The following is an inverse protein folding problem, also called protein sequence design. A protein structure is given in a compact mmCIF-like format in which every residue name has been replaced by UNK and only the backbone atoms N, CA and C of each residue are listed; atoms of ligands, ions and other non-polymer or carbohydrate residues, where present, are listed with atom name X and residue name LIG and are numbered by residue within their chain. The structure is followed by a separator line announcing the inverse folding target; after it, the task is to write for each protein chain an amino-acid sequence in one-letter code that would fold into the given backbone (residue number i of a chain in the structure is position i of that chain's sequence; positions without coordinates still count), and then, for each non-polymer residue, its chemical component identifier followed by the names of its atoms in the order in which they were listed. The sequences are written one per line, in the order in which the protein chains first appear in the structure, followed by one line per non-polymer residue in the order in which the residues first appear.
data_IF_297033650833
#
_entry.id   IF_297033650833
#
_cell.length_a   1.000
_cell.length_b   1.000
_cell.length_c   1.000
_cell.angle_alpha   90.00
_cell.angle_beta   90.00
_cell.angle_gamma   90.00
#
_symmetry.space_group_name_H-M   'P 1'
#
loop_
_entity.id
_entity.type
_entity.pdbx_description
1 polymer ?
#
# COMPACT_ATOMS: atom_id res chain seq x y z
N UNK A 1 2.01 -6.02 15.51
CA UNK A 1 1.50 -4.09 14.76
C UNK A 1 1.44 -2.96 15.24
N UNK A 2 2.04 -1.71 14.47
CA UNK A 2 1.54 -0.72 14.95
C UNK A 2 0.96 0.53 14.03
N UNK A 3 -0.33 0.68 14.34
CA UNK A 3 -1.21 1.48 13.35
C UNK A 3 -1.28 3.30 14.03
N UNK A 4 -0.75 3.85 12.64
CA UNK A 4 -0.45 4.99 12.41
C UNK A 4 -2.12 5.78 11.26
N UNK A 5 -2.39 6.75 11.78
CA UNK A 5 -2.91 7.51 11.05
C UNK A 5 -3.07 9.14 11.35
N UNK A 6 -2.28 9.58 10.57
CA UNK A 6 -1.85 10.96 10.34
C UNK A 6 -1.44 11.60 8.76
N UNK A 7 -1.53 12.99 8.65
CA UNK A 7 -0.92 13.55 7.24
C UNK A 7 0.40 13.00 7.01
N UNK A 8 0.64 13.09 5.96
CA UNK A 8 2.33 12.21 5.23
C UNK A 8 3.32 13.38 5.66
N UNK A 9 3.19 14.69 5.77
CA UNK A 9 3.93 15.36 5.86
C UNK A 9 4.32 15.62 7.57
N UNK A 10 3.57 15.11 8.52
CA UNK A 10 3.12 15.22 9.58
C UNK A 10 3.95 14.04 10.62
N UNK A 11 4.29 12.78 9.49
CA UNK A 11 4.64 11.50 9.92
C UNK A 11 6.08 11.78 10.70
N UNK A 12 5.91 11.44 11.86
CA UNK A 12 7.23 11.22 12.90
C UNK A 12 8.38 10.34 12.39
N UNK A 13 9.85 10.96 12.77
CA UNK A 13 10.47 9.77 12.41
C UNK A 13 10.15 8.84 13.24
N UNK A 14 10.16 7.31 12.64
CA UNK A 14 10.24 6.29 12.82
C UNK A 14 11.75 5.87 14.16
N UNK A 15 11.51 5.45 15.25
CA UNK A 15 12.39 5.31 15.90
C UNK A 15 13.14 3.96 15.52
N UNK A 16 13.30 3.21 14.26
CA UNK A 16 13.35 1.68 14.30
C UNK A 16 14.49 1.31 13.15
N UNK A 17 15.08 -0.03 13.17
CA UNK A 17 15.98 -0.06 12.48
C UNK A 17 15.67 -0.21 10.77
N UNK A 18 16.36 -0.49 9.85
CA UNK A 18 16.55 -0.02 8.55
C UNK A 18 15.13 -1.26 8.08
N UNK A 19 14.36 -0.35 7.29
CA UNK A 19 12.75 -0.58 7.36
C UNK A 19 12.31 -1.31 5.89
N UNK A 20 11.99 -2.29 5.12
CA UNK A 20 11.04 -2.13 3.98
C UNK A 20 9.87 -2.00 3.86
N UNK A 21 9.48 -1.57 2.35
CA UNK A 21 7.98 -0.87 2.56
C UNK A 21 7.19 -1.00 1.46
N UNK A 22 5.89 -1.07 1.49
CA UNK A 22 5.33 -1.37 -0.01
C UNK A 22 3.59 -0.18 -0.04
N UNK A 23 3.54 0.31 -0.66
CA UNK A 23 3.04 1.42 -0.69
C UNK A 23 1.67 1.63 -1.83
N UNK A 24 0.53 1.66 -1.12
CA UNK A 24 -0.92 2.18 -1.98
C UNK A 24 -1.74 2.11 -1.80
N UNK A 25 -3.29 2.27 -2.34
CA UNK A 25 -4.35 2.25 -1.56
C UNK A 25 -5.37 0.95 -1.00
N UNK A 26 -4.24 -0.38 -1.78
CA UNK A 26 -4.67 -1.43 -1.41
C UNK A 26 -6.17 -2.03 -1.13
N UNK A 27 -7.17 -1.13 -1.88
CA UNK A 27 -8.35 -0.90 -1.74
C UNK A 27 -8.95 -2.47 -1.76
N UNK A 28 -9.49 -3.20 -0.90
CA UNK A 28 -10.37 -4.48 -0.80
C UNK A 28 -9.26 -5.65 -0.59
N UNK A 29 -7.56 -4.97 -0.15
CA UNK A 29 -7.15 -6.31 0.05
C UNK A 29 -6.50 -7.57 -1.07
N UNK A 30 -7.04 -7.45 -2.12
CA UNK A 30 -6.89 -8.82 -3.21
C UNK A 30 -5.87 -9.47 -2.82
N UNK A 31 -6.17 -10.36 -3.80
CA UNK A 31 -5.07 -11.22 -3.30
C UNK A 31 -3.43 -11.17 -4.08
N UNK A 32 -3.47 -10.09 -5.27
CA UNK A 32 -2.35 -9.50 -5.62
C UNK A 32 -1.80 -8.58 -4.50
N UNK A 33 -2.39 -7.95 -3.73
CA UNK A 33 -2.22 -7.11 -2.52
C UNK A 33 -1.46 -7.94 -1.49
N UNK A 34 -2.03 -9.21 -1.21
CA UNK A 34 -1.91 -10.16 -0.15
C UNK A 34 -0.44 -10.54 -0.50
N UNK A 35 0.33 -10.65 -1.86
CA UNK A 35 1.21 -11.08 -2.24
C UNK A 35 2.79 -10.58 -2.14
N UNK A 36 2.08 -9.02 -1.88
CA UNK A 36 2.80 -8.15 -2.11
C UNK A 36 3.31 -7.97 -0.41
N UNK A 37 2.32 -7.46 0.07
CA UNK A 37 2.33 -7.15 1.42
C UNK A 37 3.47 -8.79 2.28
N UNK A 38 2.78 -9.35 1.89
CA UNK A 38 3.60 -10.62 2.26
C UNK A 38 5.02 -10.82 2.00
N UNK A 39 5.01 -10.59 0.74
CA UNK A 39 6.75 -10.63 1.00
C UNK A 39 7.74 -9.05 0.86
N UNK A 40 6.99 -8.20 1.67
CA UNK A 40 7.85 -7.24 2.63
C UNK A 40 7.81 -8.16 3.93
N UNK A 41 6.84 -8.59 4.53
CA UNK A 41 7.00 -9.50 5.60
C UNK A 41 7.80 -10.25 5.71
N UNK A 42 7.73 -10.92 4.74
CA UNK A 42 9.22 -12.25 4.49
C UNK A 42 10.47 -12.09 4.64
N UNK A 43 10.54 -10.43 3.53
CA UNK A 43 12.29 -10.47 4.00
C UNK A 43 12.24 -9.41 4.89
N UNK A 44 11.81 -8.86 5.70
CA UNK A 44 11.88 -8.14 6.86
C UNK A 44 12.17 -8.88 7.74
N UNK A 45 11.90 -10.05 8.01
CA UNK A 45 11.90 -11.27 8.58
C UNK A 45 13.39 -11.84 8.57
N UNK A 46 13.69 -12.07 7.37
CA UNK A 46 15.12 -12.73 6.39
C UNK A 46 16.18 -12.16 6.54
N UNK A 47 15.53 -10.49 6.35
CA UNK A 47 16.90 -9.48 6.76
C UNK A 47 16.94 -8.84 7.82
N UNK A 48 16.17 -8.73 8.85
CA UNK A 48 16.21 -8.28 10.29
C UNK A 48 15.66 -6.74 9.79
N UNK A 49 14.77 -6.52 9.05
CA UNK A 49 14.18 -5.28 8.56
C UNK A 49 12.80 -5.01 9.42
N UNK A 50 12.33 -3.54 9.42
CA UNK A 50 10.79 -3.20 9.84
C UNK A 50 10.25 -3.03 9.17
N UNK A 51 9.15 -3.89 8.67
CA UNK A 51 8.29 -4.14 7.87
C UNK A 51 7.21 -3.11 7.63
N UNK A 52 6.51 -1.67 6.85
CA UNK A 52 5.87 -1.40 6.84
C UNK A 52 4.60 -1.31 5.41
N UNK A 53 3.99 -1.08 5.82
CA UNK A 53 2.86 -1.08 4.49
C UNK A 53 2.02 0.53 4.72
N UNK A 54 2.17 1.45 3.55
CA UNK A 54 1.64 2.47 4.05
C UNK A 54 0.35 2.70 2.61
N UNK A 55 -0.65 3.05 3.41
CA UNK A 55 -1.88 2.82 2.59
C UNK A 55 -2.21 4.07 2.93
N UNK A 56 -3.30 4.58 1.91
CA UNK A 56 -4.16 5.97 1.95
C UNK A 56 -5.55 5.72 2.59
N UNK A 57 -6.10 6.52 3.28
CA UNK A 57 -7.37 6.41 3.95
C UNK A 57 -8.44 6.70 3.62
N UNK A 58 -8.04 7.18 2.13
CA UNK A 58 -9.27 7.54 1.02
C UNK A 58 -8.33 7.55 -0.31
N UNK A 59 -8.61 6.72 -1.43
CA UNK A 59 -8.51 7.06 -2.92
C UNK A 59 -7.86 8.48 -3.20
N UNK A 60 -6.20 8.47 -3.82
CA UNK A 60 -6.03 10.02 -4.08
C UNK A 60 -6.53 10.06 -5.66
N UNK A 61 -7.98 10.23 -6.21
CA UNK A 61 -8.18 11.51 -7.36
C UNK A 61 -9.99 11.68 -7.42
N UNK A 62 -9.62 12.61 -7.91
CA UNK A 62 -11.06 13.54 -8.41
C UNK A 62 -12.50 13.38 -7.68
N UNK A 63 -12.78 14.31 -7.15
CA UNK A 63 -14.24 14.73 -6.48
C UNK A 63 -15.91 13.81 -6.91
N UNK A 64 -15.50 12.40 -6.94
CA UNK A 64 -16.30 11.41 -7.02
C UNK A 64 -15.94 10.53 -5.70
N UNK A 65 -17.01 10.62 -4.93
CA UNK A 65 -17.20 9.62 -4.01
C UNK A 65 -17.27 8.06 -4.84
N UNK A 66 -15.78 7.91 -4.77
CA UNK A 66 -15.76 5.76 -4.85
C UNK A 66 -16.34 5.20 -4.00
N UNK A 67 -17.04 4.37 -4.31
CA UNK A 67 -17.40 3.15 -3.62
C UNK A 67 -16.01 2.07 -3.49
N UNK A 68 -15.42 2.12 -2.11
CA UNK A 68 -14.41 1.55 -1.55
C UNK A 68 -14.76 -0.08 -1.49
N UNK A 69 -14.05 -1.11 -2.05
CA UNK A 69 -14.28 -2.62 -2.04
C UNK A 69 -14.39 -3.02 -0.64
N UNK A 70 -13.33 -2.12 0.35
CA UNK A 70 -13.54 -2.51 1.88
C UNK A 70 -13.85 -1.18 2.88
N UNK A 71 -14.71 -1.23 3.58
CA UNK A 71 -14.85 -0.07 4.81
C UNK A 71 -13.44 -0.24 5.36
N UNK A 72 -13.51 1.47 6.47
CA UNK A 72 -12.07 1.02 7.07
C UNK A 72 -12.29 -0.07 8.10
N UNK A 73 -13.19 -0.26 8.51
CA UNK A 73 -13.58 -1.43 9.64
C UNK A 73 -12.54 -2.52 8.77
N UNK A 74 -12.88 -2.98 7.84
CA UNK A 74 -12.89 -4.26 7.43
C UNK A 74 -11.40 -4.13 6.84
N UNK A 75 -11.28 -3.48 6.58
CA UNK A 75 -9.40 -3.26 6.09
C UNK A 75 -8.75 -3.07 7.65
N UNK A 76 -9.23 -2.38 8.86
CA UNK A 76 -8.32 -2.92 9.89
C UNK A 76 -8.64 -4.36 10.36
N UNK A 77 -9.60 -5.16 10.39
CA UNK A 77 -9.90 -6.48 10.35
C UNK A 77 -9.32 -7.05 9.70
N UNK A 78 -9.26 -6.67 8.62
CA UNK A 78 -8.51 -7.95 7.89
C UNK A 78 -6.88 -7.67 8.02
N UNK A 79 -6.11 -6.67 8.50
CA UNK A 79 -4.98 -6.14 8.82
C UNK A 79 -4.90 -7.01 9.64
N UNK A 80 -5.66 -6.70 11.20
CA UNK A 80 -5.35 -7.43 12.63
C UNK A 80 -5.34 -8.88 12.60
N UNK A 81 -6.51 -9.59 11.59
CA UNK A 81 -6.30 -10.20 11.41
C UNK A 81 -5.74 -11.79 10.38
N UNK A 82 -5.19 -11.06 9.36
CA UNK A 82 -4.37 -11.76 8.31
C UNK A 82 -2.83 -11.04 8.14
N UNK A 83 -2.23 -9.67 8.61
CA UNK A 83 -1.26 -9.56 8.63
C UNK A 83 -0.47 -9.73 10.25
N UNK A 84 -0.77 -10.13 11.04
CA UNK A 84 -0.75 -10.31 12.44
C UNK A 84 1.01 -10.28 12.45
N UNK A 85 2.03 -10.21 11.50
CA UNK A 85 3.82 -10.03 11.84
C UNK A 85 3.96 -8.72 11.42
N UNK A 86 3.40 -8.26 10.52
CA UNK A 86 3.71 -6.31 10.23
C UNK A 86 3.59 -5.75 11.52
N UNK A 87 4.84 -4.82 11.21
CA UNK A 87 5.36 -3.84 12.66
C UNK A 87 4.58 -2.91 12.56
N UNK A 88 4.85 -2.42 11.01
CA UNK A 88 3.94 -0.56 10.54
C UNK A 88 2.64 -1.04 9.86
N UNK A 89 1.49 -0.17 10.05
CA UNK A 89 0.21 -0.06 9.00
C UNK A 89 0.55 1.46 8.67
N UNK A 90 0.59 2.17 8.11
CA UNK A 90 0.57 3.74 8.05
C UNK A 90 -0.60 4.25 6.82
N UNK A 91 -1.48 4.35 7.60
CA UNK A 91 -2.73 4.79 6.81
C UNK A 91 -2.36 6.70 6.63
N UNK A 92 -2.19 6.57 5.65
CA UNK A 92 -1.75 8.58 5.19
C UNK A 92 -3.31 9.15 5.15
N UNK A 93 -3.40 10.38 5.61
CA UNK A 93 -4.65 11.10 5.56
C UNK A 93 -4.50 11.76 3.94
N UNK A 94 -5.31 11.72 2.73
CA UNK A 94 -5.27 12.23 1.87
C UNK A 94 -5.23 13.87 2.04
N UNK A 95 -5.00 14.61 1.84
CA UNK A 95 -5.05 15.86 2.00
C UNK A 95 -4.10 16.88 1.23
N UNK A 96 -4.60 17.86 1.03
CA UNK A 96 -3.74 19.02 -0.22
C UNK A 96 -2.85 19.05 -0.01
N UNK A 97 -1.62 18.53 1.14
CA UNK A 97 -0.51 18.56 1.71
C UNK A 97 0.22 17.18 0.83
N UNK A 98 -0.62 15.80 1.22
CA UNK A 98 -0.01 15.10 -0.04
C UNK A 98 0.07 15.08 -1.26
N UNK A 99 -1.43 15.73 -1.88
CA UNK A 99 -1.77 16.24 -3.19
C UNK A 99 -0.25 16.53 -3.60
N UNK A 100 -0.09 17.86 -2.93
CA UNK A 100 0.82 18.42 -3.47
C UNK A 100 2.56 18.17 -3.08
N UNK A 101 2.69 17.12 -2.42
CA UNK A 101 4.14 16.64 -2.14
C UNK A 101 5.11 16.63 -3.28
N UNK A 102 6.14 16.60 -3.73
CA UNK A 102 6.74 16.30 -4.80
C UNK A 102 7.52 14.89 -4.65
N UNK A 103 7.93 14.38 -5.70
CA UNK A 103 8.49 13.14 -5.82
C UNK A 103 9.65 12.97 -4.69
N UNK A 104 10.75 13.91 -4.93
CA UNK A 104 11.98 13.94 -4.01
C UNK A 104 11.40 14.67 -2.53
N UNK A 105 10.61 15.47 -2.00
CA UNK A 105 9.57 14.99 -0.57
C UNK A 105 8.85 13.68 -0.10
N UNK A 106 8.40 13.35 -0.98
CA UNK A 106 8.50 11.33 -1.19
C UNK A 106 9.16 10.58 -0.56
N UNK A 107 10.24 10.57 -1.02
CA UNK A 107 11.69 10.63 -1.02
C UNK A 107 12.23 10.46 0.09
N UNK A 108 12.61 11.95 0.27
CA UNK A 108 13.19 12.38 1.45
C UNK A 108 12.32 11.78 2.99
N UNK A 109 10.53 11.63 2.43
CA UNK A 109 10.23 11.08 3.88
C UNK A 109 10.41 9.22 4.24
N UNK A 110 10.36 8.82 2.93
CA UNK A 110 10.93 7.28 2.90
C UNK A 110 12.28 7.20 3.74
N UNK A 111 13.58 7.97 3.16
CA UNK A 111 14.54 7.30 3.36
C UNK A 111 14.93 8.34 4.74
N UNK A 112 14.26 9.55 5.51
CA UNK A 112 15.05 10.21 6.64
C UNK A 112 13.90 9.79 7.75
N UNK A 113 12.80 10.01 7.27
CA UNK A 113 11.86 9.53 8.26
C UNK A 113 11.24 8.03 8.22
N UNK A 114 11.43 7.87 7.47
CA UNK A 114 10.40 5.50 7.94
C UNK A 114 12.24 4.88 7.74
N UNK A 115 13.18 5.88 7.51
CA UNK A 115 14.46 4.73 7.34
C UNK A 115 14.21 3.58 6.35
N UNK A 116 13.53 3.73 5.31
CA UNK A 116 13.29 2.70 4.21
C UNK A 116 15.06 2.37 3.80
N UNK A 117 15.08 1.03 3.10
CA UNK A 117 16.22 0.75 2.49
C UNK A 117 15.81 -0.19 1.24
N UNK A 118 14.74 -1.02 1.73
CA UNK A 118 14.12 -1.72 0.52
C UNK A 118 13.09 -1.70 0.23
N UNK A 119 12.21 -1.63 -1.13
CA UNK A 119 10.99 -0.98 -1.62
C UNK A 119 10.13 -2.41 -2.32
N UNK A 120 9.02 -2.94 -2.21
CA UNK A 120 8.26 -3.85 -2.96
C UNK A 120 7.03 -3.43 -3.51
N UNK A 121 6.67 -3.19 -5.04
CA UNK A 121 6.01 -2.61 -5.30
C UNK A 121 5.53 -2.77 -6.82
N UNK A 122 4.37 -2.69 -7.26
CA UNK A 122 3.74 -2.90 -8.60
C UNK A 122 4.88 -2.10 -9.59
N UNK A 123 5.30 -2.50 -11.03
CA UNK A 123 5.66 -2.15 -11.82
C UNK A 123 4.89 -0.50 -12.53
N UNK A 124 3.77 -0.31 -12.77
CA UNK A 124 2.73 0.51 -12.61
C UNK A 124 2.57 1.43 -11.15
N UNK A 125 3.49 1.46 -10.39
CA UNK A 125 3.45 2.08 -9.30
C UNK A 125 4.19 3.99 -9.39
N UNK A 126 3.70 4.99 -9.18
CA UNK A 126 3.78 6.27 -9.24
C UNK A 126 3.22 6.75 -7.80
N UNK A 127 4.04 7.84 -7.62
CA UNK A 127 3.80 8.60 -6.64
C UNK A 127 4.07 10.15 -6.53
N UNK A 128 4.37 11.02 -5.89
CA UNK A 128 4.55 12.99 -6.20
C UNK A 128 3.76 13.42 -6.53
N UNK A 129 3.46 14.61 -6.64
CA UNK A 129 2.71 15.54 -7.50
C UNK A 129 2.40 15.41 -8.97
N UNK A 130 1.08 14.77 -9.31
CA UNK A 130 1.00 14.80 -10.75
C UNK A 130 1.54 13.55 -10.95
N UNK A 131 1.83 12.60 -10.20
CA UNK A 131 2.16 11.47 -10.67
C UNK A 131 4.13 11.47 -10.97
N UNK A 132 4.31 12.21 -10.69
CA UNK A 132 5.96 12.90 -11.36
C UNK A 132 6.79 11.49 -11.10
N UNK A 133 6.71 11.18 -9.73
CA UNK A 133 7.71 9.77 -9.36
C UNK A 133 7.27 8.21 -10.06
N UNK A 134 7.90 7.85 -10.55
CA UNK A 134 7.95 6.26 -11.23
C UNK A 134 8.84 5.03 -10.64
N UNK A 135 8.58 4.10 -10.43
CA UNK A 135 9.91 3.02 -10.02
C UNK A 135 11.28 3.61 -10.65
N UNK A 136 11.28 3.85 -11.76
CA UNK A 136 13.03 4.68 -11.79
C UNK A 136 13.58 5.38 -10.89
N UNK A 137 12.76 6.43 -10.14
CA UNK A 137 13.36 6.98 -9.51
C UNK A 137 13.66 6.14 -8.47
N UNK A 138 12.44 5.47 -8.17
CA UNK A 138 12.78 4.53 -6.80
C UNK A 138 14.45 3.48 -6.92
N UNK A 139 14.28 3.30 -7.79
CA UNK A 139 16.01 2.51 -8.38
C UNK A 139 17.03 3.32 -8.15
N UNK A 140 17.24 4.38 -8.69
CA UNK A 140 17.85 5.63 -8.76
C UNK A 140 17.96 5.83 -7.25
N UNK A 141 16.79 6.00 -6.45
CA UNK A 141 17.81 6.52 -4.93
C UNK A 141 18.26 4.79 -3.93
N UNK A 142 17.58 3.82 -4.27
CA UNK A 142 17.50 2.58 -3.26
C UNK A 142 18.08 2.06 -4.00
N UNK A 143 18.99 1.96 -5.31
CA UNK A 143 19.33 0.69 -6.23
C UNK A 143 18.56 -0.37 -6.51
N UNK A 144 18.69 -0.83 -7.86
CA UNK A 144 18.17 -1.92 -8.56
C UNK A 144 17.85 -3.17 -7.91
N UNK A 145 18.82 -3.68 -6.92
CA UNK A 145 18.94 -4.73 -5.45
C UNK A 145 17.92 -4.44 -4.82
N UNK A 146 17.85 -3.70 -4.42
CA UNK A 146 16.82 -2.87 -3.38
C UNK A 146 15.00 -2.59 -3.53
N UNK A 147 15.08 -2.71 -4.79
CA UNK A 147 13.49 -2.07 -5.23
C UNK A 147 13.26 -3.49 -5.95
N UNK A 148 12.31 -4.25 -5.32
CA UNK A 148 11.48 -5.49 -5.78
C UNK A 148 10.26 -4.93 -6.69
N UNK A 149 10.12 -5.74 -8.01
CA UNK A 149 9.15 -4.93 -8.61
C UNK A 149 8.15 -6.44 -8.90
N UNK A 150 7.02 -5.97 -8.60
CA UNK A 150 6.03 -7.40 -9.17
C UNK A 150 5.46 -6.60 -10.64
N UNK A 151 5.46 -7.35 -11.48
CA UNK A 151 4.62 -7.38 -12.24
C UNK A 151 3.27 -7.65 -12.54
N UNK A 152 2.72 -6.30 -12.93
CA UNK A 152 1.14 -6.44 -12.99
C UNK A 152 0.61 -7.42 -13.08
N UNK A 153 -0.67 -7.81 -12.46
CA UNK A 153 -1.60 -8.88 -12.61
C UNK A 153 -3.27 -8.38 -13.07
N UNK A 154 -3.09 -8.06 -14.59
CA UNK A 154 -4.25 -7.51 -15.38
C UNK A 154 -5.44 -8.52 -15.16
N UNK A 155 -5.09 -9.57 -14.58
CA UNK A 155 -6.82 -10.38 -13.90
C UNK A 155 -7.33 -10.14 -12.83
N UNK A 156 -6.43 -9.31 -12.00
CA UNK A 156 -6.84 -8.82 -10.82
C UNK A 156 -6.67 -7.30 -10.40
N UNK A 157 -7.94 -6.89 -10.06
CA UNK A 157 -7.85 -5.28 -9.91
C UNK A 157 -9.13 -4.82 -9.14
N UNK A 158 -8.86 -4.16 -8.07
CA UNK A 158 -10.09 -3.55 -7.66
C UNK A 158 -11.29 -3.23 -8.46
N UNK A 159 -10.98 -2.13 -9.67
CA UNK A 159 -11.70 -2.13 -10.70
C UNK A 159 -12.60 -3.62 -10.92
N UNK A 160 -12.07 -4.54 -10.76
CA UNK A 160 -12.71 -5.93 -11.52
C UNK A 160 -13.12 -6.46 -10.51
N UNK A 161 -13.09 -6.01 -9.50
CA UNK A 161 -13.66 -6.66 -8.27
C UNK A 161 -15.15 -6.24 -8.09
N UNK A 162 -14.84 -4.96 -8.17
CA UNK A 162 -16.36 -4.01 -8.06
C UNK A 162 -17.36 -4.34 -9.40
N UNK A 163 -16.28 -4.47 -10.41
CA UNK A 163 -17.75 -4.60 -11.66
C UNK A 163 -18.23 -6.49 -11.36
N UNK A 164 -17.51 -6.94 -10.94
CA UNK A 164 -18.35 -8.23 -10.57
C UNK A 164 -19.33 -8.39 -9.49
N UNK A 165 -18.64 -7.52 -8.38
CA UNK A 165 -19.80 -7.32 -7.41
C UNK A 165 -21.18 -6.18 -8.15
N UNK A 166 -20.98 -5.47 -8.66
CA UNK A 166 -22.10 -4.61 -9.65
C UNK A 166 -23.22 -5.78 -10.10
N UNK A 167 -22.51 -6.89 -10.89
CA UNK A 167 -23.04 -8.03 -11.83
C UNK A 167 -23.14 -9.04 -11.16
N UNK A 168 -23.70 -8.86 -9.13
CA UNK A 168 -23.62 -9.97 -8.70
C UNK A 168 -22.53 -11.29 -8.66
N UNK A 169 -21.73 -11.11 -9.31
CA UNK A 169 -20.98 -12.35 -9.45
C UNK A 169 -19.88 -12.71 -8.56
N UNK A 170 -20.71 -12.93 -6.79
CA UNK A 170 -20.01 -12.66 -6.02
C UNK A 170 -18.86 -13.80 -5.91
N UNK A 171 -19.20 -15.37 -6.45
CA UNK A 171 -17.98 -16.23 -6.05
C UNK A 171 -16.50 -15.86 -6.56
N UNK A 172 -17.29 -15.14 -7.66
CA UNK A 172 -15.75 -14.60 -8.78
C UNK A 172 -14.97 -13.33 -8.00
N UNK A 173 -16.15 -12.65 -7.59
CA UNK A 173 -15.62 -11.43 -7.05
C UNK A 173 -14.26 -12.18 -5.16
N UNK A 174 -15.18 -13.05 -4.69
CA UNK A 174 -14.20 -13.77 -3.54
C UNK A 174 -13.24 -14.57 -3.76
N UNK A 175 -12.78 -15.03 -4.89
CA UNK A 175 -11.67 -16.12 -5.72
C UNK A 175 -10.99 -14.45 -6.20
N UNK A 176 -10.97 -13.33 -6.21
CA UNK A 176 -10.28 -12.11 -6.72
C UNK A 176 -9.72 -11.59 -5.30
N UNK A 177 -10.85 -11.61 -4.40
CA UNK A 177 -10.09 -11.13 -2.83
C UNK A 177 -9.42 -12.23 -2.28
N UNK A 178 -9.65 -13.30 -2.33
CA UNK A 178 -9.32 -14.56 -1.17
C UNK A 178 -9.71 -14.50 0.15
N UNK A 179 -10.74 -13.84 -0.07
CA UNK A 179 -11.67 -14.05 1.29
C UNK A 179 -13.45 -14.01 1.24
N UNK A 180 -13.64 -14.84 2.03
CA UNK A 180 -15.24 -14.57 1.99
C UNK A 180 -16.13 -13.69 2.59
N UNK A 181 -16.58 -13.39 1.29
CA UNK A 181 -17.74 -11.83 1.61
C UNK A 181 -18.63 -12.06 2.07
N UNK A 182 -18.84 -12.19 3.58
CA UNK A 182 -20.06 -12.13 3.88
C UNK A 182 -21.01 -10.77 3.69
N UNK A 183 -22.03 -11.44 2.79
CA UNK A 183 -22.98 -10.12 2.38
C UNK A 183 -23.98 -10.40 3.50
N UNK A 184 -24.70 -9.33 4.11
CA UNK A 184 -25.71 -8.90 4.86
C UNK A 184 -26.82 -8.47 4.51
#
# INVERSE_FOLDING_TARGET
MIYINDSFNKLKKLNTKKAIITIGNFDGFHIFHQKIINTVITIAQQENLTSIVMSFDKKIKDNKTFNTLATKTQKLDFINNKLTDLDYFIDVKVDDNLIKTTKDQFIDVLVNKLNVVKIVEGQDFSFGYLSQGKIDDLIKTFSKENVIIFKRDNDISSTKIKKLLEENLVDQAQELLGIDLKLK
#
